data_IF_198043561400
#
_entry.id   IF_198043561400
#
_cell.length_a   1.000
_cell.length_b   1.000
_cell.length_c   1.000
_cell.angle_alpha   90.00
_cell.angle_beta   90.00
_cell.angle_gamma   90.00
#
_symmetry.space_group_name_H-M   'P 1'
#
loop_
_entity.id
_entity.type
_entity.pdbx_description
1 polymer ?
#
# COMPACT_ATOMS: atom_id res chain seq x y z
N UNK A 1 15.88 -28.48 3.87
CA UNK A 1 15.75 -27.50 2.12
C UNK A 1 14.59 -26.76 2.29
N UNK A 2 15.28 -25.07 2.94
CA UNK A 2 14.37 -24.26 3.49
C UNK A 2 13.39 -23.93 2.45
N UNK A 3 12.44 -24.74 1.52
CA UNK A 3 11.17 -24.09 1.24
C UNK A 3 10.64 -22.16 1.86
N UNK A 4 11.24 -21.53 0.66
CA UNK A 4 10.18 -20.28 0.88
C UNK A 4 9.38 -20.41 -0.18
N UNK A 5 8.11 -20.44 1.06
CA UNK A 5 6.80 -19.87 0.51
C UNK A 5 6.83 -18.77 0.34
N UNK A 6 6.51 -18.59 -1.06
CA UNK A 6 6.26 -17.09 -1.73
C UNK A 6 4.72 -16.28 -0.79
N UNK A 7 4.94 -15.75 0.03
CA UNK A 7 3.59 -15.46 0.81
C UNK A 7 3.23 -14.53 -0.29
N UNK A 8 1.51 -14.13 0.03
CA UNK A 8 0.76 -13.34 -0.86
C UNK A 8 1.64 -12.40 -1.03
N UNK A 9 1.18 -11.29 -2.27
CA UNK A 9 1.36 -9.67 -1.96
C UNK A 9 0.50 -9.42 -1.05
N UNK A 10 1.08 -8.92 -0.32
CA UNK A 10 0.56 -7.93 0.92
C UNK A 10 -0.16 -6.92 0.45
N UNK A 11 -1.57 -6.85 0.46
CA UNK A 11 -2.54 -6.31 -0.14
C UNK A 11 -2.64 -5.03 0.90
N UNK A 12 -3.53 -4.11 0.77
CA UNK A 12 -3.15 -2.93 1.25
C UNK A 12 -4.39 -2.92 2.10
N UNK A 13 -5.48 -3.75 2.39
CA UNK A 13 -6.44 -4.18 3.45
C UNK A 13 -5.54 -4.55 4.50
N UNK A 14 -4.22 -5.54 4.26
CA UNK A 14 -3.45 -6.06 5.58
C UNK A 14 -2.41 -5.00 5.73
N UNK A 15 -1.71 -3.98 4.80
CA UNK A 15 -1.01 -3.05 5.23
C UNK A 15 -1.66 -1.94 6.34
N UNK A 16 -2.65 -1.77 5.85
CA UNK A 16 -3.49 -0.02 6.30
C UNK A 16 -4.82 -0.41 6.46
N UNK A 17 -5.10 -0.59 8.20
CA UNK A 17 -6.05 -0.46 8.79
C UNK A 17 -6.77 0.71 9.08
N UNK A 18 -6.44 1.86 8.36
CA UNK A 18 -7.60 3.06 8.15
C UNK A 18 -8.42 2.50 6.31
N UNK A 19 -7.33 2.17 5.73
CA UNK A 19 -7.53 1.78 4.42
C UNK A 19 -8.91 0.28 4.36
N UNK A 20 -8.57 -0.09 5.20
CA UNK A 20 -9.44 -1.41 5.52
C UNK A 20 -10.62 -1.16 6.17
N UNK A 21 -10.95 -0.40 7.25
CA UNK A 21 -11.76 0.27 8.14
C UNK A 21 -12.67 1.00 7.56
N UNK A 22 -12.46 1.94 6.85
CA UNK A 22 -13.26 2.90 6.69
C UNK A 22 -13.09 3.39 4.99
N UNK A 23 -11.89 3.21 4.54
CA UNK A 23 -11.42 4.52 3.50
C UNK A 23 -12.18 2.95 2.02
N UNK A 24 -12.11 1.74 2.63
CA UNK A 24 -12.43 0.73 1.65
C UNK A 24 -13.77 0.57 1.38
N UNK A 25 -14.32 0.97 2.36
CA UNK A 25 -16.03 1.58 2.40
C UNK A 25 -16.82 2.48 1.27
N UNK A 26 -15.93 3.31 0.87
CA UNK A 26 -15.75 4.09 0.41
C UNK A 26 -16.23 4.25 -1.09
N UNK A 27 -16.97 5.04 -1.75
CA UNK A 27 -17.24 5.52 -3.52
C UNK A 27 -15.50 5.57 -3.66
N UNK A 28 -15.49 4.91 -5.16
CA UNK A 28 -14.28 4.44 -5.49
C UNK A 28 -13.29 5.84 -5.69
N UNK A 29 -13.95 7.04 -5.94
CA UNK A 29 -13.81 8.05 -6.22
C UNK A 29 -12.65 8.62 -5.10
N UNK A 30 -13.23 8.14 -3.80
CA UNK A 30 -12.66 8.50 -2.64
C UNK A 30 -11.54 7.31 -1.72
N UNK A 31 -11.75 6.11 -2.74
CA UNK A 31 -10.47 5.54 -2.32
C UNK A 31 -9.03 5.57 -3.00
N UNK A 32 -9.37 6.03 -4.40
CA UNK A 32 -8.38 6.85 -5.45
C UNK A 32 -7.72 7.68 -4.88
N UNK A 33 -8.56 8.94 -4.36
CA UNK A 33 -8.03 10.08 -3.88
C UNK A 33 -6.90 9.64 -2.57
N UNK A 34 -7.89 8.79 -2.02
CA UNK A 34 -7.02 7.79 -0.31
C UNK A 34 -5.24 7.59 -1.11
N UNK A 35 -5.72 6.49 -2.19
CA UNK A 35 -4.26 5.98 -3.03
C UNK A 35 -3.49 6.55 -2.63
N UNK A 36 -3.79 7.88 -3.98
CA UNK A 36 -2.48 9.12 -4.24
C UNK A 36 -2.05 9.43 -3.64
N UNK A 37 -2.63 10.46 -2.67
CA UNK A 37 -2.26 10.56 -1.13
C UNK A 37 -1.21 9.96 -0.32
N UNK A 38 -1.67 8.53 0.00
CA UNK A 38 -0.92 7.73 0.63
C UNK A 38 0.42 7.13 -0.17
N UNK A 39 0.56 7.15 -1.60
CA UNK A 39 1.41 7.06 -2.43
C UNK A 39 2.93 8.54 -2.27
N UNK A 40 2.33 9.68 -2.49
CA UNK A 40 2.63 10.46 -2.32
C UNK A 40 3.46 10.42 -0.47
N UNK A 41 2.76 10.56 -0.28
CA UNK A 41 3.53 10.37 1.74
C UNK A 41 4.72 8.98 1.96
N UNK A 42 4.02 7.98 1.22
CA UNK A 42 5.03 6.96 1.74
C UNK A 42 6.04 7.03 0.84
N UNK A 43 5.73 7.87 -0.42
CA UNK A 43 7.05 8.05 -1.28
C UNK A 43 8.42 9.22 0.60
N UNK A 44 7.62 10.03 0.42
CA UNK A 44 8.30 10.94 0.70
C UNK A 44 9.08 10.62 2.16
N UNK A 45 7.88 9.67 2.77
CA UNK A 45 9.11 8.68 3.81
C UNK A 45 10.26 7.96 3.40
N UNK A 46 9.70 6.89 2.20
CA UNK A 46 10.83 6.55 1.80
C UNK A 46 12.16 6.98 1.66
N UNK A 47 12.19 8.22 1.03
CA UNK A 47 13.44 8.73 0.62
C UNK A 47 13.61 9.73 1.89
N UNK A 48 13.35 9.96 3.13
CA UNK A 48 13.74 10.32 4.06
C UNK A 48 14.31 9.65 5.43
N UNK A 49 13.66 8.67 5.60
CA UNK A 49 13.75 7.29 5.92
C UNK A 49 15.40 6.63 5.59
N UNK A 50 16.13 6.86 7.37
CA UNK A 50 17.63 6.44 7.10
C UNK A 50 17.28 5.24 7.55
N UNK A 51 16.40 4.28 7.86
CA UNK A 51 16.53 2.99 8.46
C UNK A 51 16.14 1.89 7.40
N UNK A 52 16.94 0.97 6.97
CA UNK A 52 16.61 -0.01 6.05
C UNK A 52 15.53 -0.72 6.17
N UNK A 53 15.25 -1.64 7.45
CA UNK A 53 13.96 -1.50 7.48
C UNK A 53 12.20 -0.76 7.32
N UNK A 54 12.45 -0.21 7.69
CA UNK A 54 11.57 0.83 7.38
C UNK A 54 11.36 1.28 5.38
N UNK A 55 12.31 1.30 5.65
CA UNK A 55 12.36 1.52 3.87
C UNK A 55 11.55 0.40 3.25
N UNK A 56 11.95 -0.77 3.65
CA UNK A 56 11.50 -2.15 3.30
C UNK A 56 10.05 -2.42 3.10
N UNK A 57 9.59 -1.80 4.75
CA UNK A 57 7.88 -1.74 5.16
C UNK A 57 7.11 -0.92 4.19
N UNK A 58 7.89 0.63 3.76
CA UNK A 58 7.18 1.64 3.23
C UNK A 58 7.40 0.91 1.88
N UNK A 59 7.99 0.40 1.01
CA UNK A 59 7.89 -0.19 -0.04
C UNK A 59 7.15 -1.11 -0.45
N UNK A 60 6.90 -1.70 0.39
CA UNK A 60 6.12 -3.03 0.77
C UNK A 60 4.28 -2.26 0.41
N UNK A 61 4.43 -1.06 0.87
CA UNK A 61 2.55 -0.55 1.60
C UNK A 61 2.56 0.57 0.11
N UNK A 62 3.93 0.65 -0.46
CA UNK A 62 4.08 1.56 -1.81
C UNK A 62 3.38 0.54 -2.95
N UNK A 63 3.59 -0.08 -2.83
CA UNK A 63 3.75 -1.72 -3.94
C UNK A 63 2.26 -2.00 -3.59
N UNK A 64 1.74 -2.03 -2.83
CA UNK A 64 0.23 -3.16 -2.43
C UNK A 64 -0.72 -1.52 -2.88
N UNK A 65 -0.36 -0.16 -2.12
CA UNK A 65 -1.15 0.89 -2.92
C UNK A 65 -1.17 0.89 -4.23
N UNK A 66 -0.08 0.54 -5.20
CA UNK A 66 -0.22 0.83 -6.78
C UNK A 66 -0.95 0.29 -7.24
N UNK A 67 -1.30 -1.01 -6.62
CA UNK A 67 -1.96 -2.43 -6.98
C UNK A 67 -3.69 -1.99 -6.48
N UNK A 68 -3.51 -1.15 -6.03
CA UNK A 68 -5.14 -1.10 -5.39
C UNK A 68 -5.60 0.16 -6.42
N UNK A 69 -4.78 0.97 -6.83
CA UNK A 69 -5.19 1.95 -7.63
C UNK A 69 -4.82 1.56 -9.33
N UNK A 70 -4.16 0.37 -9.29
CA UNK A 70 -4.91 -0.65 -10.96
C UNK A 70 -5.89 -0.48 -10.57
N UNK A 71 -6.00 -1.49 -10.16
CA UNK A 71 -7.74 -2.49 -9.56
C UNK A 71 -8.77 -1.38 -9.31
N UNK A 72 -8.80 -0.15 -9.13
CA UNK A 72 -9.74 0.73 -9.14
C UNK A 72 -9.68 1.94 -10.18
N UNK A 73 -8.74 1.83 -11.09
CA UNK A 73 -8.68 2.39 -12.47
C UNK A 73 -9.24 0.83 -13.43
N UNK A 74 -9.35 0.29 -12.87
CA UNK A 74 -9.54 -0.72 -14.19
C UNK A 74 -11.10 -0.99 -14.23
N UNK A 75 -12.04 -0.79 -12.83
CA UNK A 75 -13.39 -0.80 -12.79
C UNK A 75 -13.94 0.58 -12.57
#
# INVERSE_FOLDING_TARGET
MFSFKRNPPDSLTNLDQLYKNVISKLPVANRIKYCESLMYRTTEDISNSNCRFTKRKLKKLLKATERELQELNTN
#
